data_IF_695407889172
#
_entry.id   IF_695407889172
#
_cell.length_a   1.000
_cell.length_b   1.000
_cell.length_c   1.000
_cell.angle_alpha   90.00
_cell.angle_beta   90.00
_cell.angle_gamma   90.00
#
_symmetry.space_group_name_H-M   'P 1'
#
loop_
_entity.id
_entity.type
_entity.pdbx_description
1 polymer ?
#
# COMPACT_ATOMS: atom_id res chain seq x y z
N UNK A 1 -17.20 7.56 -3.49
CA UNK A 1 -16.34 6.31 -3.77
C UNK A 1 -14.63 7.27 -4.42
N UNK A 2 -14.06 6.65 -3.64
CA UNK A 2 -12.76 7.00 -3.51
C UNK A 2 -11.89 5.79 -3.90
N UNK A 3 -10.76 6.30 -4.66
CA UNK A 3 -9.48 4.89 -4.57
C UNK A 3 -9.04 4.87 -3.77
N UNK A 4 -9.14 3.22 -3.53
CA UNK A 4 -8.03 2.74 -2.29
C UNK A 4 -6.67 2.68 -2.60
N UNK A 5 -5.62 3.04 -1.79
CA UNK A 5 -4.01 2.33 -2.33
C UNK A 5 -3.88 1.37 -0.76
N UNK A 6 -3.64 0.08 -1.21
CA UNK A 6 -2.97 -0.40 -0.27
C UNK A 6 -1.39 -1.35 -0.54
N UNK A 7 -0.46 -0.41 1.06
CA UNK A 7 0.92 -1.13 0.83
C UNK A 7 1.24 -1.70 1.87
N UNK A 8 2.13 -2.42 1.31
CA UNK A 8 2.54 -3.54 2.36
C UNK A 8 4.61 -3.09 2.41
N UNK A 9 5.85 -3.85 3.05
CA UNK A 9 7.00 -3.36 2.60
C UNK A 9 7.30 -3.59 1.29
N UNK A 10 6.81 -4.72 0.35
CA UNK A 10 7.03 -4.60 -1.03
C UNK A 10 6.17 -5.38 -1.95
N UNK A 11 4.78 -5.28 -2.04
CA UNK A 11 4.17 -5.17 -2.58
C UNK A 11 2.98 -6.37 -2.51
N UNK A 12 3.38 -7.76 -2.01
CA UNK A 12 2.95 -9.04 -2.13
C UNK A 12 2.11 -9.33 -1.06
N UNK A 13 2.22 -8.69 -0.02
CA UNK A 13 1.02 -8.97 1.66
C UNK A 13 -0.22 -7.79 0.76
N UNK A 14 0.09 -6.66 0.25
CA UNK A 14 -0.98 -5.90 -0.29
C UNK A 14 -1.30 -6.16 -1.45
N UNK A 15 -1.36 -7.39 -2.62
CA UNK A 15 -1.76 -7.67 -3.51
C UNK A 15 -3.07 -8.51 -3.33
N UNK A 16 -2.69 -9.51 -2.38
CA UNK A 16 -3.58 -10.41 -1.60
C UNK A 16 -5.10 -9.49 -0.77
N UNK A 17 -4.69 -8.69 0.41
CA UNK A 17 -5.66 -7.20 0.59
C UNK A 17 -6.37 -6.56 -0.92
N UNK A 18 -5.48 -6.18 -1.46
CA UNK A 18 -5.82 -5.37 -3.09
C UNK A 18 -6.88 -6.14 -3.57
N UNK A 19 -6.92 -7.59 -3.39
CA UNK A 19 -8.17 -8.26 -4.36
C UNK A 19 -9.02 -8.80 -3.34
N UNK A 20 -8.91 -8.68 -1.87
CA UNK A 20 -9.75 -9.38 -1.18
C UNK A 20 -10.89 -7.54 -1.17
N UNK A 21 -9.98 -6.43 -1.09
CA UNK A 21 -11.11 -5.34 -1.01
C UNK A 21 -11.51 -5.43 -2.53
N UNK A 22 -10.83 -5.69 -3.50
CA UNK A 22 -11.66 -5.64 -4.89
C UNK A 22 -12.89 -6.64 -5.06
N UNK A 23 -13.00 -7.55 -4.55
CA UNK A 23 -14.07 -8.52 -3.94
C UNK A 23 -15.01 -8.18 -3.20
N UNK A 24 -14.80 -7.18 -2.33
CA UNK A 24 -15.92 -6.92 -1.35
C UNK A 24 -16.42 -5.19 -2.29
N UNK A 25 -16.24 -5.11 -2.97
CA UNK A 25 -16.79 -3.99 -3.92
C UNK A 25 -16.15 -2.67 -4.02
N UNK A 26 -14.37 -2.38 -3.00
CA UNK A 26 -13.98 -1.20 -3.02
C UNK A 26 -13.27 -1.01 -4.30
N UNK A 27 -13.06 0.23 -4.64
CA UNK A 27 -11.97 0.32 -5.48
C UNK A 27 -10.62 0.75 -5.05
N UNK A 28 -9.96 -0.43 -5.11
CA UNK A 28 -8.84 -0.70 -4.50
C UNK A 28 -7.17 -0.64 -5.65
N UNK A 29 -6.57 -0.29 -5.25
CA UNK A 29 -5.19 -0.51 -6.28
C UNK A 29 -3.90 -1.20 -5.05
N UNK A 30 -3.64 -1.76 -5.89
CA UNK A 30 -2.08 -2.61 -4.85
C UNK A 30 -0.65 -1.45 -5.41
N UNK A 31 0.11 -1.23 -4.50
CA UNK A 31 1.59 -0.39 -4.73
C UNK A 31 2.65 -1.16 -4.83
N UNK A 32 2.84 -1.46 -5.80
CA UNK A 32 3.85 -2.57 -6.10
C UNK A 32 4.98 -3.03 -5.38
N UNK A 33 5.82 -1.57 -5.10
CA UNK A 33 7.35 -1.42 -4.79
C UNK A 33 6.97 -1.38 -3.25
N UNK A 34 6.07 -1.38 -2.65
CA UNK A 34 5.93 -1.13 -1.48
C UNK A 34 6.28 0.27 -0.34
N UNK A 35 6.85 0.31 0.80
CA UNK A 35 7.17 1.19 0.86
C UNK A 35 8.33 0.85 0.73
N UNK A 36 9.94 -0.53 0.39
CA UNK A 36 10.94 -0.75 0.06
C UNK A 36 11.15 0.50 -1.46
N UNK A 37 10.40 0.29 -2.48
CA UNK A 37 10.39 0.86 -3.56
C UNK A 37 10.32 2.54 -3.36
N UNK A 38 9.58 2.81 -2.62
CA UNK A 38 9.38 4.19 -1.75
C UNK A 38 10.70 5.09 -1.33
N UNK A 39 11.03 3.81 -0.41
CA UNK A 39 12.73 4.59 0.11
C UNK A 39 13.61 4.75 -0.87
N UNK A 40 13.84 3.63 -1.65
CA UNK A 40 14.54 3.34 -2.80
C UNK A 40 14.71 4.70 -3.75
N UNK A 41 13.93 5.08 -4.10
CA UNK A 41 13.37 6.41 -4.86
C UNK A 41 13.48 7.63 -3.95
N UNK A 42 14.09 7.24 -3.28
CA UNK A 42 14.38 8.67 -1.86
C UNK A 42 13.45 9.65 -1.04
N UNK A 43 12.24 9.04 -1.20
CA UNK A 43 10.93 9.83 -0.81
C UNK A 43 11.27 10.28 0.69
N UNK A 44 10.54 11.41 1.25
CA UNK A 44 10.37 10.97 3.01
C UNK A 44 9.71 9.91 3.66
N UNK A 45 9.76 9.50 4.10
CA UNK A 45 9.34 8.51 5.22
C UNK A 45 9.41 9.26 7.12
N UNK A 46 8.28 8.68 7.31
CA UNK A 46 8.02 8.98 8.72
C UNK A 46 7.97 7.77 9.54
N UNK A 47 8.52 7.44 10.35
CA UNK A 47 9.57 6.51 11.91
C UNK A 47 8.54 6.61 13.02
N UNK A 48 8.25 5.32 13.48
CA UNK A 48 7.41 5.52 14.70
C UNK A 48 6.70 4.37 14.46
N UNK A 49 5.95 4.13 15.93
CA UNK A 49 4.84 3.13 16.02
C UNK A 49 3.22 3.88 15.96
N UNK A 50 3.27 5.16 15.85
CA UNK A 50 2.07 5.79 15.64
C UNK A 50 2.21 6.64 14.43
N UNK A 51 0.76 6.63 13.85
CA UNK A 51 0.55 7.70 12.71
C UNK A 51 0.84 8.91 13.20
N UNK A 52 1.53 9.69 12.88
CA UNK A 52 1.38 11.35 12.21
C UNK A 52 -0.06 12.08 12.34
#
# INVERSE_FOLDING_TARGET
>A
DQQVYVVCGGGGRSAAATEALNGAGYRAVNVAGGTRGWIEAGNPVVKGTEPT
#
